data_IF_614051864208
#
_entry.id   IF_614051864208
#
_cell.length_a   1.000
_cell.length_b   1.000
_cell.length_c   1.000
_cell.angle_alpha   90.00
_cell.angle_beta   90.00
_cell.angle_gamma   90.00
#
_symmetry.space_group_name_H-M   'P 1'
#
loop_
_entity.id
_entity.type
_entity.pdbx_description
1 polymer ?
#
# COMPACT_ATOMS: atom_id res chain seq x y z
N UNK A 1 -2.43 -34.29 -0.24
CA UNK A 1 -1.73 -33.15 -1.16
C UNK A 1 -0.70 -32.75 0.26
N UNK A 2 0.48 -32.74 0.19
CA UNK A 2 1.49 -31.85 1.10
C UNK A 2 1.75 -30.49 0.88
N UNK A 3 1.87 -29.46 1.66
CA UNK A 3 2.42 -28.31 1.19
C UNK A 3 3.44 -27.91 0.24
N UNK A 4 4.19 -28.93 0.22
CA UNK A 4 5.56 -28.92 -0.99
C UNK A 4 4.51 -29.01 -2.46
N UNK A 5 4.00 -29.58 -2.41
CA UNK A 5 3.20 -30.40 -3.34
C UNK A 5 2.64 -28.74 -3.98
N UNK A 6 1.62 -28.69 -3.14
CA UNK A 6 0.74 -27.18 -3.36
C UNK A 6 1.42 -25.95 -3.92
N UNK A 7 3.15 -25.91 -3.14
CA UNK A 7 3.66 -24.84 -3.25
C UNK A 7 4.61 -25.11 -5.13
N UNK A 8 5.14 -26.34 -5.20
CA UNK A 8 4.99 -26.64 -6.64
C UNK A 8 4.17 -26.59 -7.75
N UNK A 9 3.49 -26.64 -7.34
CA UNK A 9 1.82 -26.35 -8.73
C UNK A 9 2.00 -24.89 -8.77
N UNK A 10 1.61 -24.24 -7.72
CA UNK A 10 1.75 -22.84 -7.79
C UNK A 10 2.53 -21.96 -8.78
N UNK A 11 3.95 -22.55 -8.36
CA UNK A 11 5.05 -22.48 -8.71
C UNK A 11 4.69 -22.88 -10.25
N UNK A 12 4.92 -23.26 -10.86
CA UNK A 12 4.39 -23.83 -12.34
C UNK A 12 3.45 -23.36 -13.17
N UNK A 13 2.58 -22.61 -12.59
CA UNK A 13 0.99 -22.37 -13.22
C UNK A 13 1.58 -21.14 -13.35
N UNK A 14 2.13 -20.31 -12.70
CA UNK A 14 2.40 -18.84 -12.21
C UNK A 14 3.43 -18.22 -13.25
N UNK A 15 4.35 -18.91 -13.78
CA UNK A 15 6.14 -18.91 -14.52
C UNK A 15 6.01 -18.54 -15.76
N UNK A 16 4.51 -18.57 -16.01
CA UNK A 16 3.99 -18.52 -18.12
C UNK A 16 3.61 -16.72 -18.05
N UNK A 17 3.47 -16.03 -17.46
CA UNK A 17 3.12 -14.24 -18.05
C UNK A 17 2.14 -13.33 -17.43
N UNK A 18 3.13 -12.50 -16.97
CA UNK A 18 2.31 -11.30 -16.15
C UNK A 18 3.93 -10.25 -15.93
N UNK A 19 3.95 -8.56 -15.75
CA UNK A 19 4.34 -8.14 -14.68
C UNK A 19 4.57 -7.72 -13.88
N UNK A 20 3.88 -8.34 -12.84
CA UNK A 20 3.66 -8.59 -11.16
C UNK A 20 4.70 -10.23 -10.75
N UNK A 21 5.06 -11.02 -11.44
CA UNK A 21 5.18 -12.08 -11.42
C UNK A 21 6.55 -12.39 -10.71
N UNK A 22 7.30 -11.81 -11.07
CA UNK A 22 8.69 -11.85 -10.39
C UNK A 22 8.65 -11.62 -9.10
N UNK A 23 7.04 -10.79 -8.57
CA UNK A 23 7.69 -10.25 -7.02
C UNK A 23 6.83 -11.30 -5.97
N UNK A 24 5.61 -12.24 -6.80
CA UNK A 24 4.42 -13.09 -6.18
C UNK A 24 6.12 -14.17 -6.16
N UNK A 25 6.37 -14.72 -7.10
CA UNK A 25 7.69 -15.97 -7.07
C UNK A 25 8.52 -15.75 -6.00
N UNK A 26 8.89 -14.12 -5.87
CA UNK A 26 10.03 -14.23 -4.27
C UNK A 26 9.37 -14.52 -3.15
N UNK A 27 8.22 -13.93 -2.97
CA UNK A 27 7.71 -14.59 -1.64
C UNK A 27 7.14 -15.85 -1.54
N UNK A 28 6.91 -16.16 -2.89
CA UNK A 28 6.67 -17.94 -3.12
C UNK A 28 7.63 -19.14 -2.82
N UNK A 29 9.15 -18.40 -2.75
CA UNK A 29 10.77 -18.50 -2.56
C UNK A 29 10.70 -18.42 -1.31
N UNK A 30 10.31 -17.53 -0.46
CA UNK A 30 10.32 -17.15 0.67
C UNK A 30 9.74 -17.93 2.25
N UNK A 31 8.35 -18.26 1.47
CA UNK A 31 7.55 -19.34 2.34
C UNK A 31 8.28 -20.37 2.00
N UNK A 32 8.67 -21.28 0.85
CA UNK A 32 9.13 -22.88 0.70
C UNK A 32 10.85 -22.00 1.43
N UNK A 33 11.15 -21.47 1.68
CA UNK A 33 12.46 -21.76 2.35
C UNK A 33 12.50 -21.64 3.91
N UNK A 34 11.39 -21.82 4.48
CA UNK A 34 10.98 -21.35 5.78
C UNK A 34 10.40 -20.01 6.53
N UNK A 35 10.13 -18.93 5.70
CA UNK A 35 9.96 -17.92 6.18
C UNK A 35 8.38 -18.17 6.35
N UNK A 36 7.99 -17.48 7.83
CA UNK A 36 6.26 -17.98 7.73
C UNK A 36 5.70 -17.31 8.59
N UNK A 37 5.72 -15.75 7.56
CA UNK A 37 5.15 -14.71 7.93
C UNK A 37 3.20 -15.02 9.36
N UNK A 38 3.70 -14.12 9.44
CA UNK A 38 2.12 -14.35 11.07
C UNK A 38 1.32 -13.28 9.89
N UNK A 39 1.87 -12.24 9.48
CA UNK A 39 1.00 -11.24 8.02
C UNK A 39 1.19 -10.85 6.98
N UNK A 40 0.67 -11.07 6.09
CA UNK A 40 1.15 -9.91 4.56
C UNK A 40 0.06 -9.05 4.80
N UNK A 41 0.64 -7.84 4.17
CA UNK A 41 -0.32 -6.28 4.09
C UNK A 41 0.39 -6.10 2.74
N UNK A 42 -0.79 -6.71 1.94
CA UNK A 42 -0.71 -6.26 0.13
C UNK A 42 -0.83 -4.69 0.07
N UNK A 43 0.17 -4.07 -0.38
CA UNK A 43 -0.06 -2.53 -0.73
C UNK A 43 0.56 -2.76 -2.46
N UNK A 44 -0.13 -1.40 -2.97
CA UNK A 44 -0.03 -1.15 -4.97
C UNK A 44 1.59 -0.99 -4.70
N UNK A 45 2.08 0.23 -4.05
CA UNK A 45 3.59 0.41 -4.27
C UNK A 45 4.77 0.42 -3.41
N UNK A 46 5.89 1.16 -3.43
CA UNK A 46 6.90 1.12 -2.58
C UNK A 46 6.32 2.61 -1.32
N UNK A 47 6.01 3.48 -2.08
CA UNK A 47 5.55 4.52 -1.14
C UNK A 47 4.62 4.27 0.01
N UNK A 48 3.66 3.51 -0.29
CA UNK A 48 2.20 2.64 0.73
C UNK A 48 3.30 1.75 1.57
N UNK A 49 4.16 1.22 1.21
CA UNK A 49 5.05 0.39 2.14
C UNK A 49 5.88 1.15 3.50
N UNK A 50 6.79 2.19 2.70
CA UNK A 50 7.30 3.06 3.23
C UNK A 50 6.51 3.73 4.16
N UNK A 51 5.25 4.12 4.22
CA UNK A 51 4.35 5.28 4.84
C UNK A 51 3.92 4.21 5.98
N UNK A 52 3.21 2.79 5.77
CA UNK A 52 3.34 2.13 6.76
C UNK A 52 4.29 1.38 7.74
N UNK A 53 5.27 1.24 7.16
CA UNK A 53 7.06 0.93 7.89
C UNK A 53 6.74 2.51 9.32
N UNK A 54 6.75 3.35 8.44
CA UNK A 54 7.04 4.58 9.44
C UNK A 54 6.10 4.92 10.25
N UNK A 55 5.01 4.30 10.12
CA UNK A 55 3.73 4.73 10.51
C UNK A 55 4.04 3.48 12.09
N UNK A 56 4.28 2.49 11.85
CA UNK A 56 4.62 1.27 13.17
C UNK A 56 5.63 1.98 13.44
N UNK A 57 6.69 1.85 12.76
CA UNK A 57 8.11 2.81 13.93
C UNK A 57 7.64 3.78 14.66
N UNK A 58 6.45 4.79 14.73
CA UNK A 58 6.46 6.03 15.06
C UNK A 58 5.58 5.59 16.52
N UNK A 59 4.86 3.94 15.86
CA UNK A 59 3.91 3.51 16.95
C UNK A 59 4.55 2.77 18.21
N UNK A 60 5.91 2.62 17.71
CA UNK A 60 6.82 1.78 18.74
C UNK A 60 7.12 0.04 18.29
N UNK A 61 6.13 -0.61 17.34
CA UNK A 61 5.91 -1.69 16.40
C UNK A 61 7.27 -1.69 15.50
N UNK A 62 7.84 -2.97 15.56
CA UNK A 62 8.80 -3.51 15.12
C UNK A 62 7.94 -4.74 14.18
N UNK A 63 7.51 -4.21 12.91
CA UNK A 63 6.48 -5.05 11.95
C UNK A 63 7.29 -6.49 11.61
N UNK A 64 8.80 -6.34 11.43
CA UNK A 64 9.62 -7.93 10.94
C UNK A 64 9.65 -8.69 12.46
N UNK A 65 10.33 -8.16 13.54
CA UNK A 65 9.60 -8.90 14.85
C UNK A 65 8.19 -9.67 14.92
N UNK A 66 7.64 -8.91 14.74
CA UNK A 66 6.70 -9.06 14.71
C UNK A 66 5.45 -10.25 13.80
N UNK A 67 6.60 -10.67 12.90
CA UNK A 67 6.11 -11.75 11.52
C UNK A 67 5.50 -11.14 11.16
N UNK A 68 5.00 -9.72 10.83
CA UNK A 68 4.49 -8.64 9.79
C UNK A 68 5.21 -8.32 8.34
N UNK A 69 4.68 -8.79 7.10
CA UNK A 69 5.78 -7.91 5.76
C UNK A 69 4.58 -7.78 5.22
N UNK A 70 5.34 -6.21 4.66
CA UNK A 70 4.34 -5.64 3.68
C UNK A 70 5.12 -5.55 2.29
N UNK A 71 4.15 -6.11 1.57
CA UNK A 71 4.47 -6.42 -0.18
C UNK A 71 3.97 -5.28 -0.77
N UNK A 72 4.92 -4.53 -1.40
CA UNK A 72 4.33 -3.89 -2.47
C UNK A 72 4.28 -4.66 -4.09
N UNK A 73 2.99 -4.58 -4.62
CA UNK A 73 2.20 -5.74 -5.68
C UNK A 73 3.13 -5.12 -7.26
N UNK A 74 3.30 -4.13 -7.24
CA UNK A 74 3.62 -3.68 -8.25
C UNK A 74 2.38 -3.50 -9.14
N UNK A 75 1.72 -2.66 -8.58
CA UNK A 75 0.10 -2.59 -9.03
C UNK A 75 -1.29 -3.55 -8.79
N UNK A 76 -2.17 -2.42 -8.89
CA UNK A 76 -3.79 -3.57 -7.70
C UNK A 76 -3.85 -4.47 -8.66
N UNK A 77 -4.08 -4.46 -10.31
CA UNK A 77 -4.40 -5.32 -11.00
C UNK A 77 -3.70 -6.77 -10.26
N UNK A 78 -2.83 -7.03 -10.13
CA UNK A 78 -1.89 -8.36 -9.40
C UNK A 78 -2.52 -8.88 -8.28
N UNK A 79 -3.04 -8.19 -7.77
CA UNK A 79 -3.74 -8.95 -6.38
C UNK A 79 -4.33 -10.10 -5.87
N UNK A 80 -5.01 -10.36 -7.21
CA UNK A 80 -5.69 -11.56 -7.53
C UNK A 80 -4.67 -13.01 -7.26
N UNK A 81 -3.27 -12.82 -8.19
CA UNK A 81 -2.62 -13.98 -7.46
C UNK A 81 -1.50 -13.78 -6.04
N UNK A 82 -1.69 -12.90 -5.18
CA UNK A 82 -1.21 -12.84 -4.17
C UNK A 82 -2.15 -13.69 -3.27
N UNK A 83 -3.45 -12.90 -3.68
CA UNK A 83 -4.70 -13.51 -3.27
C UNK A 83 -4.49 -15.35 -3.25
N UNK A 84 -4.73 -15.68 -3.95
CA UNK A 84 -4.56 -17.36 -4.49
C UNK A 84 -3.54 -18.22 -4.00
N UNK A 85 -2.33 -17.25 -3.91
CA UNK A 85 -1.27 -17.51 -3.65
C UNK A 85 -1.06 -18.07 -1.73
N UNK A 86 -1.09 -16.54 -0.73
CA UNK A 86 -1.43 -16.61 0.35
C UNK A 86 -2.75 -16.46 0.99
N UNK A 87 -3.83 -16.81 0.24
CA UNK A 87 -5.15 -16.38 0.53
C UNK A 87 -5.86 -17.95 1.48
N UNK A 88 -7.25 -18.10 1.69
CA UNK A 88 -7.36 -19.16 2.21
C UNK A 88 -7.41 -20.77 1.04
N UNK A 89 -6.87 -20.76 0.40
CA UNK A 89 -7.02 -21.78 -1.03
C UNK A 89 -5.51 -21.82 -1.07
N UNK A 90 -4.49 -20.94 -0.60
CA UNK A 90 -3.09 -21.23 -0.67
C UNK A 90 -2.20 -21.70 0.70
N UNK A 91 -1.15 -20.65 1.21
CA UNK A 91 -0.97 -20.75 2.20
C UNK A 91 -1.57 -20.57 3.56
N UNK A 92 -2.58 -20.10 3.47
CA UNK A 92 -3.84 -19.42 4.87
C UNK A 92 -2.77 -18.40 5.10
N UNK A 93 -2.25 -17.09 5.14
CA UNK A 93 -1.35 -16.61 5.65
C UNK A 93 -2.72 -15.54 6.00
N UNK A 94 -2.23 -14.68 7.05
CA UNK A 94 -3.42 -13.57 7.50
C UNK A 94 -3.02 -12.69 6.82
N UNK A 95 -4.06 -11.54 5.68
CA UNK A 95 -3.96 -10.76 4.84
C UNK A 95 -4.35 -9.71 5.62
N UNK A 96 -3.92 -8.33 4.77
CA UNK A 96 -4.54 -7.10 4.79
C UNK A 96 -4.17 -6.08 3.51
N UNK A 97 -4.35 -5.15 3.54
CA UNK A 97 -4.21 -4.33 2.55
C UNK A 97 -4.61 -2.87 2.42
N UNK A 98 -3.89 -2.27 1.43
CA UNK A 98 -4.16 -0.85 1.70
C UNK A 98 -4.22 -0.57 -0.23
N UNK A 99 -5.13 0.24 -0.72
CA UNK A 99 -5.13 0.26 -1.99
C UNK A 99 -5.70 2.05 -2.25
N UNK A 100 -5.41 2.53 -3.32
CA UNK A 100 -6.15 3.64 -3.68
C UNK A 100 -7.69 3.66 -4.16
N UNK A 101 -8.91 4.65 -3.95
CA UNK A 101 -9.91 4.61 -4.78
C UNK A 101 -10.32 4.09 -6.18
N UNK A 102 -9.05 4.63 -7.11
CA UNK A 102 -8.77 3.88 -7.86
C UNK A 102 -9.15 2.79 -8.79
N UNK A 103 -8.31 1.92 -7.72
CA UNK A 103 -7.96 0.30 -7.53
C UNK A 103 -9.07 -0.81 -7.20
N UNK A 104 -10.02 0.28 -6.27
CA UNK A 104 -10.85 -0.57 -5.25
C UNK A 104 -11.78 -1.46 -5.85
N UNK A 105 -11.84 -1.32 -7.01
CA UNK A 105 -12.90 -2.38 -7.87
C UNK A 105 -11.67 -3.50 -8.24
N UNK A 106 -10.29 -3.51 -8.17
CA UNK A 106 -9.46 -4.63 -8.51
C UNK A 106 -9.68 -5.82 -6.77
N UNK A 107 -9.01 -4.75 -5.78
CA UNK A 107 -9.04 -5.73 -4.30
C UNK A 107 -10.63 -5.77 -4.44
N UNK A 108 -11.78 -5.64 -4.59
CA UNK A 108 -13.04 -6.44 -4.72
C UNK A 108 -13.02 -7.65 -5.55
N UNK A 109 -12.97 -7.39 -6.70
CA UNK A 109 -12.71 -8.53 -7.61
C UNK A 109 -11.99 -9.55 -7.17
N UNK A 110 -10.65 -9.23 -6.44
CA UNK A 110 -9.59 -10.48 -6.16
C UNK A 110 -10.10 -11.10 -4.87
N UNK A 111 -11.04 -10.46 -3.64
CA UNK A 111 -11.62 -11.02 -2.53
C UNK A 111 -12.19 -11.64 -3.06
N UNK A 112 -13.42 -11.44 -3.91
CA UNK A 112 -14.30 -12.26 -3.86
C UNK A 112 -14.08 -13.54 -4.69
N UNK A 113 -13.35 -13.38 -5.96
CA UNK A 113 -12.79 -14.79 -6.43
C UNK A 113 -11.54 -15.62 -5.20
N UNK A 114 -11.59 -15.02 -3.97
CA UNK A 114 -10.41 -16.23 -3.24
C UNK A 114 -11.34 -16.47 -2.39
N UNK A 115 -12.77 -16.28 -2.81
CA UNK A 115 -13.57 -16.57 -1.29
C UNK A 115 -14.01 -16.02 -0.50
N UNK A 116 -13.39 -14.55 -0.33
CA UNK A 116 -13.44 -13.63 1.31
C UNK A 116 -15.01 -13.49 0.85
N UNK A 117 -16.14 -13.44 0.05
CA UNK A 117 -16.88 -12.89 0.06
C UNK A 117 -17.94 -12.36 -1.52
N UNK A 118 -19.41 -11.64 -1.55
CA UNK A 118 -19.48 -11.39 -2.65
C UNK A 118 -19.62 -10.37 -2.43
N UNK A 119 -20.13 -9.58 -3.72
CA UNK A 119 -20.78 -8.16 -3.97
C UNK A 119 -20.12 -7.22 -2.70
N UNK A 120 -18.73 -7.50 -2.36
CA UNK A 120 -18.37 -6.57 -1.24
C UNK A 120 -18.33 -5.14 -1.69
N UNK A 121 -18.74 -4.19 -0.57
CA UNK A 121 -18.40 -2.75 -0.49
C UNK A 121 -17.24 -2.37 -0.07
N UNK A 122 -16.85 -1.00 0.21
CA UNK A 122 -15.86 -0.55 1.21
C UNK A 122 -15.65 -1.29 2.48
N UNK A 123 -17.02 -0.92 2.84
CA UNK A 123 -17.51 -1.05 4.73
C UNK A 123 -16.75 -2.66 4.35
N UNK A 124 -17.30 -3.93 3.82
CA UNK A 124 -17.08 -5.11 3.99
C UNK A 124 -16.40 -5.85 3.77
N UNK A 125 -14.97 -4.47 2.85
CA UNK A 125 -13.66 -5.21 3.25
C UNK A 125 -12.58 -4.65 4.03
N UNK A 126 -13.17 -3.83 5.14
CA UNK A 126 -12.35 -3.51 6.42
C UNK A 126 -12.63 -4.28 7.07
N UNK A 127 -13.48 -5.27 7.86
CA UNK A 127 -13.43 -6.11 8.71
C UNK A 127 -12.33 -7.43 8.03
N UNK A 128 -12.29 -7.80 6.81
CA UNK A 128 -11.11 -8.33 6.03
C UNK A 128 -9.72 -7.50 6.38
N UNK A 129 -9.46 -6.75 6.99
CA UNK A 129 -8.36 -6.18 6.50
C UNK A 129 -7.83 -5.28 5.15
N UNK A 130 -8.96 -4.74 4.49
CA UNK A 130 -8.51 -4.24 3.47
C UNK A 130 -8.94 -3.01 3.58
N UNK A 131 -8.40 -1.80 3.23
CA UNK A 131 -8.63 -0.66 3.39
C UNK A 131 -8.25 0.44 2.35
N UNK A 132 -9.18 1.50 2.07
CA UNK A 132 -9.25 2.39 0.76
C UNK A 132 -8.99 3.54 0.94
N UNK A 133 -7.90 3.90 0.75
CA UNK A 133 -8.02 5.95 0.91
C UNK A 133 -9.09 6.31 -0.05
N UNK A 134 -8.97 7.89 0.55
CA UNK A 134 -10.62 8.40 -0.11
C UNK A 134 -9.86 8.60 -1.26
N UNK A 135 -8.77 9.23 -2.19
CA UNK A 135 -8.24 9.53 -2.85
C UNK A 135 -6.71 7.74 -3.67
N UNK A 136 -6.08 8.90 -2.96
CA UNK A 136 -4.69 8.18 -3.33
C UNK A 136 -3.88 8.55 -1.24
N UNK A 137 -2.93 7.35 -1.07
CA UNK A 137 -1.73 7.68 -0.04
C UNK A 137 -1.52 9.13 0.06
N UNK A 138 -1.06 9.87 -0.85
CA UNK A 138 -1.10 11.50 -0.95
C UNK A 138 -1.80 12.29 -0.37
N UNK A 139 -3.27 11.75 -0.82
CA UNK A 139 -4.18 13.13 -0.27
C UNK A 139 -4.14 12.36 0.62
N UNK A 140 -4.71 11.02 1.52
CA UNK A 140 -4.43 10.98 3.04
C UNK A 140 -3.46 11.96 3.80
N UNK A 141 -2.35 11.64 3.58
CA UNK A 141 -1.46 12.32 4.66
C UNK A 141 -1.43 13.84 4.37
N UNK A 142 -1.70 14.26 3.30
CA UNK A 142 -1.94 16.09 3.04
C UNK A 142 -3.06 16.18 3.77
N UNK A 143 -4.32 15.59 3.99
CA UNK A 143 -5.45 16.25 4.09
C UNK A 143 -5.18 16.40 5.94
N UNK A 144 -4.41 15.06 6.56
CA UNK A 144 -4.03 14.88 8.37
C UNK A 144 -3.50 16.12 8.92
N UNK A 145 -2.25 16.07 7.39
CA UNK A 145 -1.55 17.56 7.92
C UNK A 145 -1.84 18.54 7.76
N UNK A 146 -2.28 18.87 6.48
CA UNK A 146 -3.00 20.30 5.99
C UNK A 146 -1.94 20.54 5.11
N UNK A 147 -2.11 21.41 4.11
CA UNK A 147 -1.32 22.21 3.03
C UNK A 147 -0.03 22.97 3.34
N UNK A 148 -0.18 23.63 4.75
CA UNK A 148 0.35 24.81 5.15
C UNK A 148 1.86 23.77 5.54
N UNK A 149 1.40 22.71 7.06
CA UNK A 149 2.55 21.58 7.31
C UNK A 149 3.06 20.97 6.12
N UNK A 150 2.61 20.70 5.12
CA UNK A 150 3.33 19.60 3.93
C UNK A 150 3.93 20.89 3.24
N UNK A 151 3.90 22.13 2.59
CA UNK A 151 4.13 23.08 2.42
C UNK A 151 5.88 23.29 3.36
N UNK A 152 5.48 23.69 4.36
CA UNK A 152 7.02 23.53 5.17
C UNK A 152 8.10 22.53 5.27
N UNK A 153 6.94 21.21 4.88
CA UNK A 153 8.46 20.10 5.13
C UNK A 153 8.77 20.32 3.50
N UNK A 154 8.35 20.58 2.17
CA UNK A 154 8.57 20.91 0.87
C UNK A 154 9.82 22.01 0.80
N UNK A 155 9.52 23.08 1.74
CA UNK A 155 10.76 23.98 2.11
C UNK A 155 11.84 22.88 2.81
N UNK A 156 11.83 22.47 3.70
CA UNK A 156 13.20 21.81 4.22
C UNK A 156 13.82 20.66 3.27
N UNK A 157 12.75 20.47 2.75
CA UNK A 157 13.74 19.72 1.62
C UNK A 157 14.38 20.78 0.44
N UNK A 158 14.05 21.75 0.39
CA UNK A 158 15.18 22.77 -0.44
C UNK A 158 13.89 23.30 -2.31
N UNK A 159 12.92 22.37 -1.96
CA UNK A 159 11.75 22.17 -2.91
C UNK A 159 10.58 22.98 -3.12
N UNK A 160 11.11 24.47 -2.10
CA UNK A 160 9.71 25.31 -2.44
C UNK A 160 9.89 25.98 -3.43
N UNK A 161 11.02 26.43 -3.80
CA UNK A 161 10.90 26.84 -5.13
C UNK A 161 10.79 26.24 -6.58
N UNK A 162 10.55 24.74 -6.59
CA UNK A 162 10.43 23.98 -7.31
C UNK A 162 8.96 23.95 -7.45
N UNK A 163 8.29 24.13 -6.52
CA UNK A 163 6.57 23.60 -6.00
C UNK A 163 6.09 25.54 -6.50
N UNK A 164 6.45 25.97 -6.37
CA UNK A 164 6.07 27.70 -6.39
C UNK A 164 6.13 27.39 -8.28
N UNK A 165 7.24 27.30 -8.59
CA UNK A 165 7.43 27.05 -10.74
C UNK A 165 6.30 25.86 -10.78
N UNK A 166 6.10 24.99 -10.36
CA UNK A 166 4.62 23.90 -10.73
C UNK A 166 3.61 24.69 -10.98
N UNK A 167 3.40 25.01 -9.54
CA UNK A 167 2.30 25.62 -9.27
C UNK A 167 1.76 26.91 -10.58
N UNK A 168 3.08 27.35 -11.14
CA UNK A 168 2.28 29.00 -12.03
C UNK A 168 2.30 28.04 -13.64
N UNK A 169 2.51 26.67 -13.77
CA UNK A 169 2.02 26.25 -14.85
C UNK A 169 0.78 25.85 -15.57
N UNK A 170 0.24 25.99 -16.43
CA UNK A 170 -1.13 26.18 -16.77
C UNK A 170 -2.03 25.19 -16.39
N UNK A 171 -1.91 23.83 -16.14
CA UNK A 171 -2.57 22.47 -15.76
C UNK A 171 -2.65 22.49 -13.96
N UNK A 172 -2.07 23.69 -13.95
CA UNK A 172 -2.56 23.54 -12.18
C UNK A 172 -3.72 24.95 -11.87
N UNK A 173 -3.92 25.83 -13.19
CA UNK A 173 -4.60 26.70 -12.45
C UNK A 173 -6.17 26.28 -12.49
N UNK A 174 -6.66 26.55 -11.26
CA UNK A 174 -7.91 26.53 -10.83
C UNK A 174 -7.96 25.31 -9.60
N UNK A 175 -6.59 24.31 -9.52
CA UNK A 175 -6.72 23.43 -8.56
C UNK A 175 -6.29 23.93 -7.13
N UNK A 176 -7.00 23.06 -6.07
CA UNK A 176 -6.80 23.55 -4.66
C UNK A 176 -4.80 23.29 -4.41
N UNK A 177 -4.65 24.08 -3.12
CA UNK A 177 -3.02 23.59 -2.82
C UNK A 177 -2.72 22.08 -2.45
N UNK A 178 -3.86 21.37 -1.88
CA UNK A 178 -3.71 20.32 -1.28
C UNK A 178 -3.35 19.19 -2.71
N UNK A 179 -4.38 19.70 -4.06
CA UNK A 179 -4.11 18.67 -5.59
C UNK A 179 -3.11 19.21 -5.78
N UNK A 180 -2.44 20.49 -5.98
CA UNK A 180 -1.28 20.52 -6.20
C UNK A 180 -0.22 19.83 -5.69
N UNK A 181 -0.17 19.96 -4.40
CA UNK A 181 0.80 18.89 -3.31
C UNK A 181 1.09 17.65 -4.43
N UNK A 182 -0.11 17.49 -3.97
CA UNK A 182 -0.33 15.38 -4.43
C UNK A 182 0.17 15.39 -5.69
N UNK A 183 -0.03 16.06 -6.48
CA UNK A 183 0.20 16.13 -8.34
C UNK A 183 2.20 15.89 -8.42
N UNK A 184 2.49 17.51 -7.38
CA UNK A 184 3.71 18.13 -7.18
C UNK A 184 4.95 16.80 -6.76
N UNK A 185 4.19 15.81 -5.57
CA UNK A 185 4.89 14.68 -5.43
C UNK A 185 5.16 13.27 -6.67
N UNK A 186 3.92 13.26 -7.09
CA UNK A 186 3.93 12.82 -8.35
C UNK A 186 5.03 12.81 -9.59
N UNK A 187 5.78 14.20 -9.72
CA UNK A 187 6.31 14.58 -10.93
C UNK A 187 7.60 13.86 -11.32
N UNK A 188 8.47 13.59 -10.24
CA UNK A 188 9.79 13.04 -10.38
C UNK A 188 9.55 10.99 -9.58
N UNK A 189 10.63 10.56 -9.89
CA UNK A 189 10.33 8.91 -9.49
C UNK A 189 11.19 8.88 -8.73
N UNK A 190 10.35 8.12 -7.33
CA UNK A 190 11.16 8.22 -5.68
C UNK A 190 11.11 9.33 -4.94
N UNK A 191 10.08 10.32 -5.85
CA UNK A 191 9.77 11.59 -4.58
C UNK A 191 8.43 11.27 -3.58
N UNK A 192 7.57 10.19 -4.80
CA UNK A 192 6.09 9.53 -3.79
C UNK A 192 6.76 8.86 -2.47
N UNK A 193 7.94 8.18 -2.58
CA UNK A 193 8.56 7.19 -1.64
C UNK A 193 9.36 8.10 -0.60
N UNK A 194 10.02 9.23 -0.95
CA UNK A 194 10.57 9.88 0.26
C UNK A 194 9.65 10.84 0.70
N UNK A 195 8.64 11.52 0.00
CA UNK A 195 7.67 12.42 1.32
C UNK A 195 6.73 11.04 1.71
N UNK A 196 6.46 10.44 1.13
CA UNK A 196 5.32 8.87 2.32
C UNK A 196 6.19 8.83 3.83
N UNK A 197 7.09 8.70 3.94
CA UNK A 197 8.30 8.87 4.90
C UNK A 197 8.01 10.03 5.70
N UNK A 198 8.47 11.03 5.10
CA UNK A 198 8.40 12.68 5.64
C UNK A 198 7.41 13.06 6.29
N UNK A 199 6.00 12.80 5.36
CA UNK A 199 4.64 13.37 6.09
C UNK A 199 4.13 12.63 6.92
N UNK A 200 4.57 11.09 6.98
CA UNK A 200 4.04 10.45 8.29
C UNK A 200 4.75 10.61 9.61
N UNK A 201 6.17 11.13 9.39
CA UNK A 201 7.37 11.50 10.39
C UNK A 201 6.20 13.11 11.16
N UNK A 202 5.55 13.50 10.32
CA UNK A 202 5.23 15.00 10.69
C UNK A 202 3.65 14.41 11.36
N UNK A 203 3.30 13.43 11.19
CA UNK A 203 1.83 13.58 11.48
C UNK A 203 1.86 13.59 12.62
N UNK A 204 0.72 14.30 13.47
CA UNK A 204 0.01 13.50 14.73
C UNK A 204 -0.80 12.58 14.68
N UNK A 205 -0.17 11.21 15.40
CA UNK A 205 -0.29 10.41 15.57
C UNK A 205 -1.82 10.09 15.99
N UNK A 206 -2.33 11.02 16.92
CA UNK A 206 -4.06 11.08 17.34
C UNK A 206 -4.70 10.99 15.67
N UNK A 207 -4.41 11.91 14.64
CA UNK A 207 -4.97 12.00 13.68
C UNK A 207 -4.39 11.33 12.43
N UNK A 208 -3.79 10.57 12.55
CA UNK A 208 -3.22 9.64 11.54
C UNK A 208 -4.56 8.75 10.63
N UNK A 209 -4.55 9.06 9.42
CA UNK A 209 -5.49 8.64 8.41
C UNK A 209 -5.89 7.02 8.43
N UNK A 210 -7.28 7.27 8.75
CA UNK A 210 -7.93 5.54 9.22
C UNK A 210 -7.23 4.44 8.10
N UNK A 211 -7.15 4.17 7.04
CA UNK A 211 -6.82 3.75 6.30
C UNK A 211 -5.52 2.86 6.92
N UNK A 212 -4.57 3.89 6.78
CA UNK A 212 -3.28 3.38 7.49
C UNK A 212 -3.32 2.63 9.08
N UNK A 213 -4.45 3.72 10.00
CA UNK A 213 -4.34 2.74 11.27
C UNK A 213 -4.56 1.33 11.35
N UNK A 214 -6.36 1.33 10.14
CA UNK A 214 -6.91 0.30 10.09
C UNK A 214 -6.11 -0.93 9.16
N UNK A 215 -5.02 -0.65 9.09
CA UNK A 215 -4.11 -1.98 8.67
C UNK A 215 -3.20 -1.96 9.58
N UNK A 216 -2.63 -1.67 10.08
CA UNK A 216 -1.54 -1.80 11.29
C UNK A 216 -2.78 -2.07 12.29
N UNK A 217 -3.81 -2.00 12.70
CA UNK A 217 -4.21 -2.36 14.05
C UNK A 217 -5.01 -3.92 13.05
N UNK A 218 -4.66 -4.35 12.48
CA UNK A 218 -5.53 -5.55 12.04
C UNK A 218 -4.55 -6.20 12.12
N UNK A 219 -3.19 -6.31 11.90
CA UNK A 219 -2.11 -7.00 11.61
C UNK A 219 -1.04 -7.36 12.94
#
# INVERSE_FOLDING_TARGET
>A
MDEEQRFERATVEWGSGGRGIPLVSAVAEALAAGVDPRAVVLVEGTSDQVALEALAERRGRNLNAEGVSIVPMGGATTIGHFLDLLGPQGFDVRLAGLCDAAEEGDFQRGLERAGLGSNLTRADMEPLGFYVCVADLEDELIRALGSAAVEEIVDAQGELGSFRIFQMQPAQRGRTNEAQLRRFMGTRSGRKTHYARLLVEALDLTHAPRPLDGVLAYV
#
